data_IF_007471725188
#
_entry.id   IF_007471725188
#
_cell.length_a   1.000
_cell.length_b   1.000
_cell.length_c   1.000
_cell.angle_alpha   90.00
_cell.angle_beta   90.00
_cell.angle_gamma   90.00
#
_symmetry.space_group_name_H-M   'P 1'
#
loop_
_entity.id
_entity.type
_entity.pdbx_description
1 polymer ?
#
# COMPACT_ATOMS: atom_id res chain seq x y z
N UNK A 1 19.26 28.19 -15.64
CA UNK A 1 20.32 27.46 -15.87
C UNK A 1 19.74 26.00 -15.34
N UNK A 2 19.54 24.62 -16.17
CA UNK A 2 18.71 23.55 -16.03
C UNK A 2 17.73 23.20 -15.63
N UNK A 3 17.30 22.40 -15.96
CA UNK A 3 15.57 22.17 -16.15
C UNK A 3 14.43 22.78 -16.42
N UNK A 4 14.34 23.59 -17.64
CA UNK A 4 13.41 24.18 -17.59
C UNK A 4 12.85 24.48 -19.09
N UNK A 5 13.31 23.05 -19.55
CA UNK A 5 13.08 22.77 -21.27
C UNK A 5 12.48 21.31 -21.74
N UNK A 6 11.82 20.66 -21.38
CA UNK A 6 10.99 19.17 -21.64
C UNK A 6 9.53 18.97 -21.97
N UNK A 7 8.65 20.19 -21.74
CA UNK A 7 7.59 20.09 -21.79
C UNK A 7 6.77 21.14 -22.15
N UNK A 8 7.02 21.90 -23.28
CA UNK A 8 6.19 22.98 -24.15
C UNK A 8 6.27 21.82 -25.57
N UNK A 9 5.68 21.30 -26.36
CA UNK A 9 5.05 21.01 -27.80
C UNK A 9 4.16 20.01 -27.95
N UNK A 10 3.13 20.19 -27.17
CA UNK A 10 2.05 19.37 -27.62
C UNK A 10 1.16 19.69 -28.57
N UNK A 11 1.94 20.06 -29.88
CA UNK A 11 0.93 20.01 -31.31
C UNK A 11 2.01 19.33 -32.06
N UNK A 12 1.52 18.14 -32.74
CA UNK A 12 2.17 17.93 -34.12
C UNK A 12 1.50 18.23 -35.16
N UNK A 13 2.64 19.41 -35.44
CA UNK A 13 2.13 19.95 -37.34
C UNK A 13 3.35 19.06 -37.58
N UNK A 14 3.37 18.01 -38.53
CA UNK A 14 3.74 17.16 -39.10
C UNK A 14 5.15 16.70 -38.62
N UNK A 15 5.24 14.99 -38.11
CA UNK A 15 6.43 14.88 -37.75
C UNK A 15 7.32 14.09 -38.22
N UNK A 16 8.58 14.70 -38.34
CA UNK A 16 9.85 14.47 -38.56
C UNK A 16 10.34 13.08 -38.45
N UNK A 17 10.75 12.45 -38.89
CA UNK A 17 11.53 11.20 -37.90
C UNK A 17 12.82 11.64 -37.41
N UNK A 18 12.16 11.60 -36.00
CA UNK A 18 13.46 11.04 -34.84
C UNK A 18 13.58 9.84 -34.39
N UNK A 19 14.36 9.00 -35.27
CA UNK A 19 14.65 7.74 -35.13
C UNK A 19 14.94 7.53 -33.74
N UNK A 20 14.18 6.15 -32.95
CA UNK A 20 14.33 5.49 -31.90
C UNK A 20 14.23 5.86 -30.71
N UNK A 21 13.01 6.38 -30.05
CA UNK A 21 12.26 6.38 -29.06
C UNK A 21 10.81 5.63 -29.10
N UNK A 22 10.83 4.75 -28.58
CA UNK A 22 9.21 4.44 -28.39
C UNK A 22 9.15 4.36 -26.98
N UNK A 23 8.12 5.23 -26.70
CA UNK A 23 7.43 5.53 -25.15
C UNK A 23 6.41 4.39 -24.99
N UNK A 24 6.95 3.12 -24.07
CA UNK A 24 5.41 2.49 -23.64
C UNK A 24 4.91 3.22 -22.28
N UNK A 25 3.76 3.41 -22.25
CA UNK A 25 2.93 3.56 -21.17
C UNK A 25 2.50 2.29 -20.14
N UNK A 26 3.32 2.78 -18.77
CA UNK A 26 3.00 1.95 -18.07
C UNK A 26 1.69 2.85 -17.14
N UNK A 27 1.11 1.27 -16.74
CA UNK A 27 -0.19 1.89 -16.01
C UNK A 27 0.81 1.38 -14.46
N UNK A 28 1.82 2.28 -13.95
CA UNK A 28 1.86 2.21 -12.51
C UNK A 28 2.66 3.90 -12.22
N UNK A 29 2.42 3.85 -11.20
CA UNK A 29 2.85 5.54 -10.66
C UNK A 29 4.54 5.32 -10.89
N UNK A 30 4.99 7.24 -11.60
CA UNK A 30 6.17 7.65 -11.86
C UNK A 30 7.00 6.45 -10.53
N UNK A 31 6.81 6.86 -9.41
CA UNK A 31 7.91 6.56 -8.36
C UNK A 31 7.99 5.19 -7.82
N UNK A 32 7.29 4.22 -8.79
CA UNK A 32 7.56 2.88 -8.68
C UNK A 32 8.62 2.74 -9.97
N UNK A 33 8.43 3.35 -11.00
CA UNK A 33 9.28 3.29 -12.12
C UNK A 33 10.63 3.89 -12.05
N UNK A 34 10.99 5.31 -11.19
CA UNK A 34 11.87 5.86 -11.17
C UNK A 34 12.75 5.11 -10.23
N UNK A 35 12.24 4.33 -9.12
CA UNK A 35 13.09 3.71 -7.49
C UNK A 35 13.92 2.50 -8.28
N UNK A 36 13.07 2.55 -9.41
CA UNK A 36 13.63 0.57 -9.70
C UNK A 36 13.80 0.51 -11.51
N UNK A 37 13.86 1.21 -11.62
CA UNK A 37 14.26 1.30 -13.12
C UNK A 37 15.56 1.70 -13.79
N UNK A 38 16.69 0.55 -14.11
CA UNK A 38 17.53 1.08 -14.45
C UNK A 38 16.99 0.67 -16.75
N UNK A 39 17.31 2.34 -16.96
CA UNK A 39 17.12 2.76 -18.29
C UNK A 39 18.87 1.82 -19.11
N UNK A 40 18.16 1.01 -20.00
CA UNK A 40 19.54 0.88 -20.83
C UNK A 40 19.10 0.73 -22.50
N UNK A 41 19.93 1.58 -22.49
CA UNK A 41 20.07 2.07 -24.43
C UNK A 41 21.38 1.01 -24.96
N UNK A 42 20.78 0.35 -26.11
CA UNK A 42 22.14 -0.86 -26.66
C UNK A 42 21.66 -0.44 -28.38
N UNK A 43 22.74 0.02 -29.32
CA UNK A 43 22.42 -0.01 -30.53
C UNK A 43 22.26 -1.86 -30.53
N UNK A 44 21.14 -2.28 -31.16
CA UNK A 44 20.70 -4.13 -31.64
C UNK A 44 20.96 -3.73 -33.15
N UNK A 45 21.81 -4.44 -33.51
CA UNK A 45 21.83 -5.27 -34.67
C UNK A 45 20.95 -6.55 -35.07
N UNK A 46 21.14 -7.46 -36.18
CA UNK A 46 20.41 -8.66 -36.08
C UNK A 46 21.31 -9.76 -35.17
N UNK A 47 22.24 -9.54 -34.81
CA UNK A 47 23.27 -10.74 -33.72
C UNK A 47 23.05 -10.06 -32.31
N UNK A 48 22.11 -9.24 -31.93
CA UNK A 48 22.15 -9.13 -30.83
C UNK A 48 21.15 -9.92 -29.92
N UNK A 49 21.96 -10.47 -29.06
CA UNK A 49 20.87 -11.69 -28.31
C UNK A 49 20.52 -10.73 -27.13
N UNK A 50 19.19 -10.80 -26.67
CA UNK A 50 18.64 -9.56 -25.40
C UNK A 50 18.96 -10.20 -23.98
N UNK A 51 19.16 -11.58 -24.07
CA UNK A 51 19.41 -12.70 -22.79
C UNK A 51 20.42 -12.23 -22.56
N UNK A 52 21.81 -11.95 -23.37
CA UNK A 52 23.00 -11.35 -22.87
C UNK A 52 22.99 -10.55 -21.73
N UNK A 53 22.15 -8.99 -22.24
CA UNK A 53 21.80 -8.33 -20.79
C UNK A 53 21.28 -8.40 -19.54
N UNK A 54 20.59 -9.37 -19.72
CA UNK A 54 19.65 -10.26 -18.89
C UNK A 54 20.85 -11.08 -18.12
N UNK A 55 21.32 -12.16 -18.39
CA UNK A 55 22.48 -12.65 -17.93
C UNK A 55 23.59 -11.62 -17.40
N UNK A 56 24.22 -10.54 -17.73
CA UNK A 56 25.20 -10.19 -17.55
C UNK A 56 24.77 -8.83 -16.43
N UNK A 57 23.84 -8.39 -16.34
CA UNK A 57 22.90 -7.95 -14.95
C UNK A 57 22.41 -8.76 -13.82
N UNK A 58 22.32 -9.87 -14.03
CA UNK A 58 21.85 -10.57 -12.78
C UNK A 58 22.02 -9.54 -11.49
N UNK A 59 22.85 -9.05 -11.47
CA UNK A 59 22.84 -7.95 -9.99
C UNK A 59 21.39 -7.53 -9.69
N UNK A 60 20.42 -7.00 -11.02
CA UNK A 60 19.73 -6.26 -10.60
C UNK A 60 18.44 -6.45 -11.17
N UNK A 61 17.38 -7.26 -9.94
CA UNK A 61 15.46 -7.84 -9.95
C UNK A 61 15.28 -7.07 -11.15
N UNK A 62 15.54 -6.35 -12.18
CA UNK A 62 14.84 -5.62 -13.03
C UNK A 62 15.58 -5.07 -14.58
N UNK A 63 15.19 -5.65 -15.41
CA UNK A 63 15.52 -5.09 -16.77
C UNK A 63 14.48 -4.52 -17.49
N UNK A 64 14.16 -3.43 -18.03
CA UNK A 64 13.59 -2.90 -19.43
C UNK A 64 14.67 -3.07 -20.53
N UNK A 65 14.00 -3.72 -21.11
CA UNK A 65 14.38 -3.92 -22.94
C UNK A 65 13.51 -3.14 -24.24
N UNK A 66 14.23 -2.19 -24.73
CA UNK A 66 12.96 -1.07 -25.55
C UNK A 66 13.88 -2.16 -26.86
N UNK A 67 13.00 -2.88 -27.49
CA UNK A 67 13.44 -3.03 -29.26
C UNK A 67 12.63 -2.17 -30.21
N UNK A 68 13.36 -1.78 -30.74
CA UNK A 68 12.99 -1.18 -32.08
C UNK A 68 13.38 -2.65 -32.91
N UNK A 69 12.26 -2.59 -33.77
CA UNK A 69 11.98 -3.25 -35.03
C UNK A 69 10.92 -3.00 -36.31
N UNK A 70 11.61 -2.65 -37.07
CA UNK A 70 11.16 -2.40 -38.12
C UNK A 70 9.79 -3.71 -38.76
N UNK A 71 9.46 -4.37 -37.73
CA UNK A 71 8.20 -5.20 -37.78
C UNK A 71 7.69 -5.18 -36.50
N UNK A 72 6.65 -5.04 -36.54
CA UNK A 72 5.56 -4.35 -35.04
C UNK A 72 5.09 -5.25 -34.28
N UNK A 73 5.98 -5.83 -33.52
CA UNK A 73 6.11 -7.46 -32.55
C UNK A 73 6.58 -6.66 -31.37
N UNK A 74 5.97 -5.65 -30.50
CA UNK A 74 6.28 -5.31 -29.18
C UNK A 74 6.02 -6.69 -28.02
N UNK A 75 6.73 -7.86 -27.89
CA UNK A 75 6.74 -8.58 -27.56
C UNK A 75 7.18 -8.04 -26.24
N UNK A 76 5.89 -8.01 -25.28
CA UNK A 76 6.22 -7.10 -23.61
C UNK A 76 6.43 -8.83 -22.46
N UNK A 77 7.82 -8.65 -22.75
CA UNK A 77 8.16 -10.16 -22.17
C UNK A 77 8.28 -9.85 -20.42
N UNK A 78 6.82 -9.33 -19.72
CA UNK A 78 6.67 -9.14 -18.34
C UNK A 78 6.43 -11.18 -18.15
N UNK A 79 7.69 -11.55 -17.21
CA UNK A 79 7.42 -12.72 -16.97
C UNK A 79 6.70 -12.59 -15.73
N UNK A 80 5.87 -13.56 -15.48
CA UNK A 80 4.84 -13.54 -14.25
C UNK A 80 5.13 -12.83 -12.77
N UNK A 81 6.79 -13.01 -12.49
CA UNK A 81 7.65 -12.08 -11.53
C UNK A 81 7.28 -10.85 -11.40
N UNK A 82 6.73 -10.32 -12.42
CA UNK A 82 6.81 -8.92 -13.01
C UNK A 82 5.13 -8.80 -13.13
N UNK A 83 4.39 -8.81 -13.00
CA UNK A 83 2.42 -9.15 -12.56
C UNK A 83 2.83 -7.93 -11.52
N UNK A 84 1.81 -6.76 -12.02
CA UNK A 84 1.82 -5.96 -10.90
C UNK A 84 0.84 -6.67 -9.62
N UNK A 85 1.32 -6.18 -8.47
CA UNK A 85 0.61 -6.71 -7.02
C UNK A 85 -0.74 -6.21 -7.17
N UNK A 86 -1.87 -7.33 -6.68
CA UNK A 86 -3.08 -6.56 -6.98
C UNK A 86 -3.42 -6.82 -5.70
N UNK A 87 -4.48 -5.96 -5.16
CA UNK A 87 -5.30 -6.50 -3.86
C UNK A 87 -6.32 -7.60 -4.17
N UNK A 88 -7.02 -8.38 -2.94
CA UNK A 88 -7.72 -9.00 -3.11
C UNK A 88 -9.48 -8.28 -3.72
N UNK A 89 -10.08 -9.01 -4.47
CA UNK A 89 -11.42 -8.44 -5.24
C UNK A 89 -12.05 -7.97 -3.87
N UNK A 90 -12.62 -6.51 -3.95
CA UNK A 90 -13.38 -5.82 -3.03
C UNK A 90 -12.26 -5.47 -2.11
N UNK A 91 -11.10 -5.71 -1.92
CA UNK A 91 -10.47 -4.80 -0.91
C UNK A 91 -9.87 -3.43 -1.48
N UNK A 92 -9.81 -2.20 -0.75
CA UNK A 92 -8.98 -0.80 -1.10
C UNK A 92 -7.41 -1.33 -1.13
N UNK A 93 -7.07 -0.52 -1.65
CA UNK A 93 -5.59 -0.28 -2.27
C UNK A 93 -4.82 1.10 -1.42
N UNK A 94 -3.41 1.42 -1.17
CA UNK A 94 -2.76 2.86 -1.26
C UNK A 94 -1.26 1.87 -1.41
N UNK A 95 -0.42 2.98 -1.99
CA UNK A 95 0.79 2.46 -2.21
C UNK A 95 1.02 3.38 -1.12
N UNK A 96 2.34 2.53 -0.39
CA UNK A 96 2.97 3.48 0.34
C UNK A 96 4.24 4.00 -0.29
N UNK A 97 4.66 4.87 1.14
CA UNK A 97 6.11 5.23 0.63
C UNK A 97 7.46 4.83 -0.15
N UNK A 98 7.25 3.00 0.17
CA UNK A 98 8.39 2.42 -0.31
C UNK A 98 8.09 2.19 -1.77
N UNK A 99 6.91 2.19 -2.45
CA UNK A 99 6.23 2.23 -3.65
C UNK A 99 5.57 0.58 -3.48
N UNK A 100 5.18 -0.04 -2.56
CA UNK A 100 4.81 -1.06 -2.37
C UNK A 100 3.13 -0.77 -1.98
N UNK A 101 2.19 -1.86 -2.20
CA UNK A 101 0.51 -1.63 -2.13
C UNK A 101 0.66 -2.30 -1.33
N UNK A 102 -0.06 -1.57 -0.19
CA UNK A 102 -0.78 -1.95 0.87
C UNK A 102 -2.31 -2.30 0.54
N UNK A 103 -3.30 -3.34 0.63
CA UNK A 103 -4.23 -3.83 0.15
C UNK A 103 -5.24 -3.65 1.83
N UNK A 104 -6.39 -3.27 1.63
CA UNK A 104 -7.06 -3.27 3.44
C UNK A 104 -8.41 -3.38 3.51
N UNK A 105 -9.43 -4.26 4.20
CA UNK A 105 -10.98 -4.35 3.82
C UNK A 105 -11.58 -3.70 5.46
N UNK A 106 -12.63 -3.49 4.89
CA UNK A 106 -13.61 -3.14 6.52
C UNK A 106 -14.61 -4.02 6.31
N UNK A 107 -14.60 -4.81 7.74
CA UNK A 107 -15.71 -5.84 8.11
C UNK A 107 -16.94 -5.06 8.50
N UNK A 108 -17.83 -4.89 8.69
CA UNK A 108 -18.65 -4.66 9.48
C UNK A 108 -19.41 -5.63 10.41
N UNK A 109 -18.44 -6.91 10.23
CA UNK A 109 -18.72 -8.04 11.37
C UNK A 109 -18.41 -7.74 12.76
N UNK A 110 -18.82 -7.61 13.40
CA UNK A 110 -18.84 -7.45 15.13
C UNK A 110 -17.78 -8.58 15.66
N UNK A 111 -16.94 -8.37 16.46
CA UNK A 111 -15.57 -9.30 17.03
C UNK A 111 -15.30 -8.65 17.98
N UNK A 112 -14.70 -9.34 18.88
CA UNK A 112 -13.54 -8.96 19.77
C UNK A 112 -12.53 -9.08 19.19
N UNK A 113 -11.24 -8.08 20.05
CA UNK A 113 -10.23 -8.00 19.21
C UNK A 113 -9.35 -9.16 18.86
N UNK A 114 -9.35 -10.20 19.75
CA UNK A 114 -8.41 -11.10 19.28
C UNK A 114 -9.36 -12.30 18.27
N UNK A 115 -10.48 -12.28 18.23
CA UNK A 115 -11.68 -12.89 16.95
C UNK A 115 -10.88 -12.21 15.96
N UNK A 116 -11.06 -10.58 16.09
CA UNK A 116 -11.10 -10.05 14.41
C UNK A 116 -9.57 -10.04 13.88
N UNK A 117 -8.32 -10.41 14.97
CA UNK A 117 -7.30 -10.12 14.45
C UNK A 117 -7.37 -12.23 14.04
N UNK A 118 -7.32 -12.87 14.92
CA UNK A 118 -7.60 -14.41 14.26
C UNK A 118 -8.18 -14.66 12.74
N UNK A 119 -9.54 -13.81 12.39
CA UNK A 119 -10.14 -13.66 11.44
C UNK A 119 -9.34 -12.77 9.94
N UNK A 120 -8.59 -11.69 10.86
CA UNK A 120 -7.74 -11.33 9.47
C UNK A 120 -6.44 -12.49 9.10
N UNK A 121 -6.21 -13.10 9.87
CA UNK A 121 -4.79 -14.13 10.09
C UNK A 121 -5.31 -15.48 9.10
N UNK A 122 -6.55 -16.33 9.93
CA UNK A 122 -6.69 -17.16 9.45
C UNK A 122 -7.71 -17.09 8.26
N UNK A 123 -8.15 -16.47 7.91
CA UNK A 123 -9.10 -16.08 6.18
C UNK A 123 -8.31 -15.74 5.01
N UNK A 124 -7.48 -14.07 5.49
CA UNK A 124 -7.00 -13.96 4.50
C UNK A 124 -5.19 -13.40 4.45
N UNK A 125 -4.69 -14.52 5.31
CA UNK A 125 -3.27 -13.87 5.85
C UNK A 125 -2.81 -12.88 5.60
N UNK A 126 -3.82 -12.22 6.82
CA UNK A 126 -3.40 -10.51 6.99
C UNK A 126 -3.42 -9.98 8.50
N UNK A 127 -2.63 -8.11 8.74
CA UNK A 127 -3.23 -8.28 10.08
C UNK A 127 -4.64 -7.72 10.41
N UNK A 128 -4.50 -7.22 11.70
CA UNK A 128 -5.40 -6.24 11.75
C UNK A 128 -4.36 -4.73 11.19
N UNK A 129 -5.36 -4.18 10.38
CA UNK A 129 -5.01 -3.00 9.71
C UNK A 129 -4.37 -1.69 10.64
N UNK A 130 -3.33 -0.77 9.38
CA UNK A 130 -2.61 0.42 10.57
C UNK A 130 -1.95 1.09 9.29
N UNK A 131 -1.43 1.96 9.62
CA UNK A 131 -1.31 3.49 8.94
C UNK A 131 0.32 3.74 8.71
N UNK A 132 0.67 3.66 7.48
CA UNK A 132 2.05 4.48 7.20
C UNK A 132 2.41 5.83 7.64
N UNK A 133 1.11 6.29 6.47
CA UNK A 133 0.93 8.18 6.19
C UNK A 133 -0.17 8.60 7.14
N UNK A 134 -0.46 9.85 7.20
CA UNK A 134 -1.12 9.96 7.67
C UNK A 134 -2.69 10.59 6.34
N UNK A 135 -1.83 11.09 4.94
CA UNK A 135 -2.54 10.33 3.74
C UNK A 135 -3.53 9.56 3.59
N UNK A 136 -2.97 7.98 4.18
CA UNK A 136 -3.40 6.51 4.00
C UNK A 136 -4.66 6.64 4.82
N UNK A 137 -4.38 7.06 6.18
CA UNK A 137 -5.31 7.58 7.04
C UNK A 137 -6.25 7.99 6.49
N UNK A 138 -6.20 9.40 6.47
CA UNK A 138 -7.35 10.17 5.97
C UNK A 138 -8.37 9.35 4.95
N UNK A 139 -7.39 8.82 3.82
CA UNK A 139 -8.31 8.42 2.74
C UNK A 139 -9.01 7.17 3.42
N UNK A 140 -8.40 6.26 4.05
CA UNK A 140 -9.12 5.43 5.14
C UNK A 140 -10.64 6.23 6.16
N UNK A 141 -10.09 6.82 6.41
CA UNK A 141 -11.50 7.40 7.00
C UNK A 141 -12.65 8.09 6.15
N UNK A 142 -12.16 8.19 5.47
CA UNK A 142 -13.18 9.08 4.04
C UNK A 142 -13.86 8.54 3.21
N UNK A 143 -13.42 6.74 3.17
CA UNK A 143 -13.92 5.50 2.23
C UNK A 143 -14.94 5.03 3.60
N UNK A 144 -14.25 4.57 4.73
CA UNK A 144 -15.02 4.42 6.11
C UNK A 144 -16.58 5.29 6.24
N UNK A 145 -16.66 6.73 6.25
CA UNK A 145 -17.61 7.36 6.50
C UNK A 145 -18.50 6.56 5.22
N UNK A 146 -18.39 6.35 4.25
CA UNK A 146 -19.29 6.15 3.18
C UNK A 146 -19.71 5.10 3.71
N UNK A 147 -19.45 4.32 4.62
CA UNK A 147 -20.06 2.65 4.89
C UNK A 147 -20.88 3.43 6.03
N UNK A 148 -22.11 2.31 5.98
CA UNK A 148 -23.40 2.16 7.03
C UNK A 148 -22.57 1.19 8.20
N UNK A 149 -21.84 1.35 8.59
CA UNK A 149 -21.05 0.79 9.87
C UNK A 149 -21.82 0.87 10.93
N UNK A 150 -22.30 -0.49 11.35
CA UNK A 150 -23.23 -0.42 12.34
C UNK A 150 -22.25 -0.53 13.73
N UNK A 151 -21.61 -0.12 13.69
CA UNK A 151 -20.75 -0.16 15.45
C UNK A 151 -19.93 0.91 15.41
N UNK A 152 -19.84 1.63 16.35
CA UNK A 152 -19.23 2.93 16.84
C UNK A 152 -18.02 3.11 17.30
N UNK A 153 -17.29 1.94 16.49
CA UNK A 153 -15.92 1.44 16.96
C UNK A 153 -15.31 0.22 15.62
N UNK A 154 -14.08 0.99 15.59
CA UNK A 154 -13.39 -0.06 14.57
C UNK A 154 -12.10 -0.39 14.76
N UNK A 155 -11.99 -1.66 14.86
CA UNK A 155 -10.17 -2.22 15.47
C UNK A 155 -9.45 -2.01 14.59
N UNK A 156 -7.92 -1.42 15.08
CA UNK A 156 -7.08 -1.37 14.31
C UNK A 156 -6.01 -2.29 14.69
N UNK A 157 -4.91 -2.72 13.98
CA UNK A 157 -3.80 -3.27 14.39
C UNK A 157 -2.99 -2.48 15.57
N UNK A 158 -3.18 -2.00 15.88
CA UNK A 158 -2.22 -1.11 17.21
C UNK A 158 -2.69 -1.34 18.84
N UNK A 159 -1.78 -1.79 19.89
CA UNK A 159 -2.23 -2.58 21.16
C UNK A 159 -1.26 -1.88 21.77
N UNK A 160 -1.27 -1.22 23.10
CA UNK A 160 -0.56 -1.02 24.40
C UNK A 160 -0.30 -2.34 24.56
N UNK A 161 1.02 -2.30 25.87
CA UNK A 161 2.00 -3.64 26.40
C UNK A 161 1.42 -2.49 28.15
N UNK A 162 0.37 -3.77 28.46
CA UNK A 162 0.41 -3.13 30.59
C UNK A 162 0.39 -4.33 31.31
N UNK A 163 0.73 -4.24 32.23
CA UNK A 163 0.97 -5.80 33.58
C UNK A 163 -0.76 -5.88 33.62
N UNK A 164 -1.66 -4.81 34.36
CA UNK A 164 -3.00 -4.86 34.45
C UNK A 164 -3.94 -4.52 33.32
N UNK A 165 -5.36 -4.96 33.58
CA UNK A 165 -6.35 -4.64 32.57
C UNK A 165 -6.80 -3.11 32.09
N UNK A 166 -6.43 -2.38 32.93
CA UNK A 166 -6.26 -0.31 32.55
C UNK A 166 -4.89 0.08 32.27
N UNK A 167 -4.81 0.73 31.44
CA UNK A 167 -3.61 0.79 30.29
C UNK A 167 -3.43 2.25 30.46
N UNK A 168 -2.94 3.35 31.23
CA UNK A 168 -2.23 4.28 31.10
C UNK A 168 -2.22 5.47 29.93
N UNK A 169 -2.47 6.95 29.78
CA UNK A 169 -2.80 6.82 28.31
C UNK A 169 -1.24 7.18 28.00
N UNK A 170 0.03 7.75 28.99
CA UNK A 170 1.20 7.45 29.09
C UNK A 170 1.80 6.15 28.16
N UNK A 171 1.13 5.51 28.17
CA UNK A 171 1.47 4.24 27.34
C UNK A 171 1.43 4.19 26.00
N UNK A 172 2.08 3.92 25.58
CA UNK A 172 1.80 3.92 23.64
C UNK A 172 1.25 3.04 23.42
N UNK A 173 0.70 3.24 21.98
CA UNK A 173 0.08 2.43 21.26
C UNK A 173 1.07 1.24 20.16
N UNK A 174 1.69 0.40 20.23
CA UNK A 174 2.94 -0.34 18.77
C UNK A 174 1.69 -1.02 18.43
N UNK A 175 2.05 -0.37 16.32
CA UNK A 175 1.78 -1.30 15.74
C UNK A 175 2.18 -2.66 15.76
N UNK A 176 1.46 -3.78 15.39
CA UNK A 176 1.53 -4.93 15.80
C UNK A 176 1.95 -5.40 14.33
N UNK A 177 2.16 -6.71 13.94
CA UNK A 177 2.79 -7.40 12.93
C UNK A 177 3.21 -6.39 11.93
N UNK A 178 4.54 -5.74 12.16
CA UNK A 178 5.39 -4.65 10.83
C UNK A 178 4.04 -3.99 10.29
N UNK A 179 2.76 -4.11 10.75
CA UNK A 179 1.62 -3.65 9.66
C UNK A 179 2.04 -1.87 9.35
N UNK A 180 2.98 -1.40 10.25
CA UNK A 180 3.34 0.19 10.05
C UNK A 180 4.75 0.58 10.80
N UNK A 181 5.75 1.18 10.14
CA UNK A 181 7.11 1.15 10.78
C UNK A 181 7.04 2.56 11.49
N UNK A 182 5.52 3.89 11.65
CA UNK A 182 5.37 4.63 12.07
C UNK A 182 4.45 4.77 13.24
N UNK A 183 4.97 4.70 14.50
CA UNK A 183 4.31 4.29 15.42
C UNK A 183 3.65 5.51 16.29
N UNK A 184 4.11 6.80 15.35
CA UNK A 184 3.75 8.05 16.20
C UNK A 184 2.01 8.09 15.52
N UNK A 185 2.00 7.61 14.32
CA UNK A 185 0.42 7.72 13.66
C UNK A 185 -0.65 6.69 14.54
N UNK A 186 0.03 6.16 15.38
CA UNK A 186 -0.92 4.95 16.66
C UNK A 186 -1.38 6.25 17.73
N UNK A 187 -0.89 7.19 18.15
CA UNK A 187 -0.86 8.00 19.38
C UNK A 187 -1.25 9.57 18.81
N UNK A 188 -1.44 9.96 17.84
CA UNK A 188 -1.66 11.34 17.54
C UNK A 188 -2.85 11.60 17.25
N UNK A 189 -4.07 11.16 17.20
CA UNK A 189 -5.50 11.23 16.66
C UNK A 189 -6.46 11.07 17.64
N UNK A 190 -6.35 11.24 19.06
CA UNK A 190 -7.08 10.48 20.06
C UNK A 190 -8.74 11.57 20.53
N UNK A 191 -9.80 11.10 20.05
CA UNK A 191 -10.61 11.87 20.92
C UNK A 191 -10.60 12.16 22.35
N UNK A 192 -10.47 13.32 22.68
CA UNK A 192 -10.11 13.43 24.13
C UNK A 192 -11.15 13.27 24.63
N UNK A 193 -12.48 13.16 25.26
CA UNK A 193 -13.18 12.55 25.49
C UNK A 193 -13.30 11.13 26.24
N UNK A 194 -13.09 10.11 25.05
CA UNK A 194 -13.17 9.05 25.29
C UNK A 194 -11.80 8.03 25.76
N UNK A 195 -10.40 8.71 25.14
CA UNK A 195 -8.94 8.47 25.47
C UNK A 195 -9.20 8.55 26.95
N UNK A 196 -9.45 7.81 27.72
CA UNK A 196 -9.72 7.73 29.34
C UNK A 196 -8.13 6.91 29.45
N UNK A 197 -7.47 6.00 28.83
CA UNK A 197 -6.87 5.09 29.48
C UNK A 197 -7.00 4.09 30.25
N UNK A 198 -8.33 3.44 29.90
CA UNK A 198 -9.08 2.46 30.41
C UNK A 198 -8.77 0.87 29.68
N UNK A 199 -8.81 1.27 28.07
CA UNK A 199 -8.31 0.90 27.28
C UNK A 199 -6.95 0.39 26.37
N UNK A 200 -6.53 -1.32 26.23
CA UNK A 200 -5.45 -1.46 25.36
C UNK A 200 -5.14 -1.72 24.15
N UNK A 201 -6.34 -1.62 23.38
CA UNK A 201 -7.06 -1.76 22.14
C UNK A 201 -6.89 -0.55 21.24
N UNK A 202 -6.05 -0.45 20.22
CA UNK A 202 -6.65 1.16 19.50
C UNK A 202 -7.97 0.56 18.83
N UNK A 203 -8.72 1.82 18.79
CA UNK A 203 -9.86 1.97 18.01
C UNK A 203 -10.02 2.79 17.06
N UNK A 204 -10.50 3.05 15.90
CA UNK A 204 -11.28 4.13 15.39
C UNK A 204 -13.04 4.47 15.62
N UNK A 205 -12.98 5.63 15.95
CA UNK A 205 -14.53 5.78 15.74
C UNK A 205 -15.13 5.96 14.59
N UNK A 206 -16.31 5.05 14.15
CA UNK A 206 -17.08 5.43 13.05
C UNK A 206 -17.63 6.87 12.46
N UNK A 207 -17.80 7.59 13.63
CA UNK A 207 -18.66 8.98 13.74
C UNK A 207 -17.67 10.02 13.14
N UNK A 208 -16.23 10.01 13.33
CA UNK A 208 -15.60 11.19 13.06
C UNK A 208 -14.07 10.74 12.52
N UNK A 209 -13.55 9.36 12.48
CA UNK A 209 -12.76 9.08 12.50
C UNK A 209 -11.61 8.94 13.64
N UNK A 210 -11.82 9.34 14.90
CA UNK A 210 -10.44 9.96 15.69
C UNK A 210 -10.18 8.68 16.45
N UNK A 211 -9.36 8.31 17.24
CA UNK A 211 -8.78 7.37 17.72
C UNK A 211 -9.79 7.37 19.41
N UNK A 212 -9.52 6.00 20.14
CA UNK A 212 -10.39 5.56 21.01
C UNK A 212 -9.60 4.63 22.04
N UNK A 213 -8.96 3.99 23.21
CA UNK A 213 -8.45 3.47 23.52
C UNK A 213 -9.34 2.32 24.11
N UNK A 214 -10.36 1.58 23.78
CA UNK A 214 -10.85 0.57 23.90
C UNK A 214 -10.55 -0.99 24.38
N UNK A 215 -10.99 -1.70 25.36
CA UNK A 215 -10.36 -2.71 25.83
C UNK A 215 -10.73 -3.78 24.84
N UNK A 216 -9.31 -4.60 25.01
CA UNK A 216 -8.86 -5.57 24.06
C UNK A 216 -10.04 -7.00 24.74
N UNK A 217 -10.02 -6.90 25.92
CA UNK A 217 -10.34 -8.38 27.06
C UNK A 217 -11.59 -8.29 27.65
N UNK A 218 -12.23 -7.45 27.49
CA UNK A 218 -13.71 -7.02 27.73
C UNK A 218 -14.71 -7.56 26.27
N UNK A 219 -15.94 -7.97 26.28
CA UNK A 219 -16.46 -8.43 25.32
C UNK A 219 -17.40 -7.43 24.28
N UNK A 220 -16.51 -6.39 24.27
CA UNK A 220 -16.86 -5.41 23.27
C UNK A 220 -16.47 -6.18 22.30
N UNK A 221 -17.57 -6.10 21.41
CA UNK A 221 -17.64 -6.91 20.22
C UNK A 221 -17.77 -5.14 18.82
N UNK A 222 -16.83 -4.65 18.31
CA UNK A 222 -17.06 -3.92 17.19
C UNK A 222 -16.39 -4.39 15.93
N UNK A 223 -16.69 -3.50 14.94
CA UNK A 223 -16.28 -3.42 13.44
C UNK A 223 -14.86 -3.65 13.43
N UNK A 224 -14.32 -4.35 12.44
CA UNK A 224 -12.65 -4.08 12.32
C UNK A 224 -12.23 -4.11 10.96
N UNK A 225 -10.53 -3.65 10.71
CA UNK A 225 -9.64 -3.42 9.30
C UNK A 225 -9.10 -4.68 9.38
N UNK A 226 -8.77 -5.11 8.21
CA UNK A 226 -7.45 -6.46 7.78
C UNK A 226 -6.84 -5.13 7.03
N UNK A 227 -5.85 -5.87 7.16
CA UNK A 227 -4.75 -5.06 6.16
C UNK A 227 -3.34 -6.35 5.40
N UNK A 228 -3.23 -6.10 4.55
CA UNK A 228 -1.69 -6.84 4.07
C UNK A 228 -1.19 -6.41 2.95
N UNK A 229 0.11 -6.89 2.45
CA UNK A 229 0.56 -6.33 1.30
C UNK A 229 0.18 -7.04 0.16
N UNK A 230 -0.09 -6.62 -0.78
CA UNK A 230 -0.55 -7.01 -2.05
C UNK A 230 0.60 -8.19 -2.71
N UNK A 231 -0.35 -9.25 -3.05
CA UNK A 231 0.33 -10.50 -3.41
C UNK A 231 0.39 -10.68 -5.36
N UNK A 232 1.77 -10.84 -6.06
CA UNK A 232 1.44 -11.22 -7.20
C UNK A 232 0.42 -12.17 -7.82
N UNK A 233 0.11 -12.88 -7.31
CA UNK A 233 -1.25 -13.94 -7.05
C UNK A 233 -1.84 -13.90 -6.75
N UNK A 234 -3.16 -13.59 -7.57
CA UNK A 234 -4.38 -13.56 -6.95
C UNK A 234 -5.40 -14.05 -8.15
#
# INVERSE_FOLDING_TARGET
MFLFLLFQLLQFSKSYELSGISAVRYDVPFEYLVTRTPIYTASADESFNWRDLLVKNSTFNHSIVFMNTANHACTQLLDEKFKMPKCPTGWNSWTRPTGRLWCYMISDDSQVWNSAKSYCSDTWNASLNGFQTNEEREDFVGKMEKLELTQKWLYLGAKKSCETETCPKSVEFLWQNDVSTDQSLANDNFYASYFDGSGDCLALMTENGQYDDISCVEARQTTFSCGKWADVYV
#
